data_IF_131929248220
#
_entry.id   IF_131929248220
#
_cell.length_a   1.000
_cell.length_b   1.000
_cell.length_c   1.000
_cell.angle_alpha   90.00
_cell.angle_beta   90.00
_cell.angle_gamma   90.00
#
_symmetry.space_group_name_H-M   'P 1'
#
loop_
_entity.id
_entity.type
_entity.pdbx_description
1 polymer ?
#
# COMPACT_ATOMS: atom_id res chain seq x y z
N UNK A 1 -9.13 -13.29 -70.29
CA UNK A 1 -8.38 -12.81 -69.05
C UNK A 1 -8.66 -14.01 -68.24
N UNK A 2 -8.04 -14.94 -68.68
CA UNK A 2 -7.89 -16.80 -67.60
C UNK A 2 -6.40 -16.75 -67.00
N UNK A 3 -5.40 -16.27 -67.36
CA UNK A 3 -4.02 -15.79 -67.55
C UNK A 3 -3.49 -15.25 -65.50
N UNK A 4 -4.33 -14.42 -65.31
CA UNK A 4 -3.90 -14.06 -63.98
C UNK A 4 -4.50 -15.21 -62.83
N UNK A 5 -5.36 -15.89 -62.92
CA UNK A 5 -5.77 -16.34 -62.08
C UNK A 5 -4.93 -17.90 -61.65
N UNK A 6 -4.17 -18.38 -62.79
CA UNK A 6 -3.49 -19.85 -62.50
C UNK A 6 -1.91 -19.09 -61.54
N UNK A 7 -1.37 -18.08 -62.07
CA UNK A 7 -0.40 -17.43 -61.28
C UNK A 7 -0.49 -17.18 -59.97
N UNK A 8 -1.35 -16.91 -59.54
CA UNK A 8 -2.23 -16.67 -58.00
C UNK A 8 -2.18 -17.97 -57.38
N UNK A 9 -2.77 -19.06 -58.05
CA UNK A 9 -2.76 -20.54 -57.30
C UNK A 9 -1.75 -21.09 -57.47
N UNK A 10 -0.60 -20.95 -57.96
CA UNK A 10 0.55 -21.29 -58.04
C UNK A 10 1.35 -20.75 -56.52
N UNK A 11 1.22 -19.71 -56.59
CA UNK A 11 2.32 -18.90 -55.67
C UNK A 11 1.69 -19.20 -54.09
N UNK A 12 -0.07 -20.02 -53.92
CA UNK A 12 -0.67 -19.70 -52.81
C UNK A 12 0.12 -21.20 -52.30
N UNK A 13 0.14 -22.10 -53.31
CA UNK A 13 0.68 -23.90 -53.28
C UNK A 13 2.07 -23.79 -52.75
N UNK A 14 2.77 -22.84 -53.15
CA UNK A 14 4.50 -22.65 -52.60
C UNK A 14 4.74 -22.26 -51.43
N UNK A 15 3.14 -21.58 -50.97
CA UNK A 15 3.10 -20.57 -49.86
C UNK A 15 2.94 -21.97 -48.48
N UNK A 16 1.95 -22.56 -48.84
CA UNK A 16 1.61 -23.93 -47.70
C UNK A 16 2.43 -24.98 -47.64
N UNK A 17 3.55 -24.80 -48.54
CA UNK A 17 4.21 -25.95 -48.51
C UNK A 17 5.46 -25.76 -47.76
N UNK A 18 6.08 -24.43 -47.72
CA UNK A 18 7.02 -23.69 -47.11
C UNK A 18 6.35 -23.80 -45.34
N UNK A 19 5.33 -23.24 -45.50
CA UNK A 19 4.89 -23.30 -43.87
C UNK A 19 4.73 -25.01 -43.17
N UNK A 20 4.35 -25.89 -44.03
CA UNK A 20 4.43 -27.34 -43.40
C UNK A 20 5.48 -27.81 -43.59
N UNK A 21 6.97 -27.56 -44.04
CA UNK A 21 8.43 -28.16 -44.30
C UNK A 21 8.94 -27.07 -42.86
N UNK A 22 8.49 -26.07 -42.66
CA UNK A 22 8.65 -25.01 -41.71
C UNK A 22 8.39 -26.01 -40.58
N UNK A 23 6.67 -25.84 -40.09
CA UNK A 23 6.55 -26.89 -39.21
C UNK A 23 6.98 -27.94 -39.17
N UNK A 24 7.17 -29.04 -40.08
CA UNK A 24 7.81 -30.31 -39.48
C UNK A 24 9.00 -29.59 -39.10
N UNK A 25 10.20 -28.91 -39.66
CA UNK A 25 11.51 -28.89 -39.18
C UNK A 25 11.73 -28.46 -37.84
N UNK A 26 10.66 -27.21 -37.19
CA UNK A 26 10.46 -27.09 -36.00
C UNK A 26 10.15 -28.57 -35.11
N UNK A 27 9.27 -29.52 -35.60
CA UNK A 27 8.79 -30.38 -35.33
C UNK A 27 9.81 -31.53 -34.52
N UNK A 28 10.72 -31.90 -35.94
CA UNK A 28 11.67 -32.58 -36.10
C UNK A 28 13.18 -32.15 -34.44
N UNK A 29 13.15 -30.60 -34.80
CA UNK A 29 14.17 -29.94 -33.95
C UNK A 29 13.95 -30.02 -32.54
N UNK A 30 12.78 -30.69 -32.09
CA UNK A 30 11.97 -30.37 -30.72
C UNK A 30 12.68 -32.23 -30.21
N UNK A 31 12.83 -32.91 -31.03
CA UNK A 31 13.04 -34.92 -31.40
C UNK A 31 14.42 -34.56 -30.72
N UNK A 32 14.80 -34.45 -29.04
CA UNK A 32 15.58 -34.84 -28.37
C UNK A 32 16.78 -36.28 -29.02
N UNK A 33 17.85 -36.09 -30.12
CA UNK A 33 18.50 -37.09 -30.19
C UNK A 33 20.28 -36.93 -29.96
N UNK A 34 20.35 -35.86 -28.90
CA UNK A 34 21.89 -36.17 -28.38
C UNK A 34 22.03 -36.09 -27.18
N UNK A 35 23.54 -36.49 -26.47
CA UNK A 35 23.02 -36.39 -25.22
C UNK A 35 23.95 -34.69 -24.77
N UNK A 36 23.15 -33.52 -25.82
CA UNK A 36 24.16 -32.39 -26.20
C UNK A 36 22.78 -31.87 -25.33
N UNK A 37 21.64 -32.34 -25.55
CA UNK A 37 20.42 -31.42 -24.17
C UNK A 37 20.25 -31.62 -23.00
N UNK A 38 21.33 -32.55 -22.58
CA UNK A 38 21.02 -32.98 -21.30
C UNK A 38 21.59 -31.71 -20.53
N UNK A 39 22.77 -31.18 -20.61
CA UNK A 39 23.21 -30.23 -20.21
C UNK A 39 22.32 -28.86 -20.24
N UNK A 40 22.13 -28.59 -21.66
CA UNK A 40 20.86 -27.29 -21.34
C UNK A 40 20.09 -28.02 -20.25
N UNK A 41 19.18 -28.87 -20.55
CA UNK A 41 18.31 -28.86 -19.24
C UNK A 41 18.75 -29.11 -17.38
N UNK A 42 20.16 -29.61 -17.43
CA UNK A 42 20.87 -29.52 -16.39
C UNK A 42 20.72 -28.10 -15.57
N UNK A 43 21.62 -27.12 -16.72
CA UNK A 43 21.67 -25.91 -16.26
C UNK A 43 20.26 -24.80 -16.39
N UNK A 44 19.44 -25.29 -17.07
CA UNK A 44 17.91 -24.56 -16.88
C UNK A 44 17.29 -24.82 -15.50
N UNK A 45 17.14 -26.27 -14.75
CA UNK A 45 16.46 -26.54 -13.78
C UNK A 45 17.71 -26.25 -12.83
N UNK A 46 18.66 -25.87 -12.72
CA UNK A 46 19.71 -25.68 -11.62
C UNK A 46 19.56 -24.08 -11.52
N UNK A 47 19.62 -23.13 -12.54
CA UNK A 47 18.76 -22.14 -12.47
C UNK A 47 17.76 -21.49 -11.98
N UNK A 48 16.65 -22.34 -12.46
CA UNK A 48 15.50 -22.46 -11.61
C UNK A 48 15.42 -22.67 -10.40
N UNK A 49 16.17 -23.93 -9.98
CA UNK A 49 15.92 -24.11 -8.66
C UNK A 49 16.71 -22.78 -7.88
N UNK A 50 17.73 -22.13 -8.40
CA UNK A 50 18.46 -20.93 -7.41
C UNK A 50 17.77 -19.65 -7.61
N UNK A 51 16.57 -19.70 -8.90
CA UNK A 51 16.03 -18.37 -8.51
C UNK A 51 14.59 -18.60 -7.17
N UNK A 52 14.02 -19.61 -7.47
CA UNK A 52 13.31 -20.32 -6.23
C UNK A 52 13.57 -20.47 -5.11
N UNK A 53 14.66 -20.72 -4.84
CA UNK A 53 15.59 -20.68 -3.62
C UNK A 53 15.81 -19.56 -3.14
N UNK A 54 15.96 -18.29 -3.85
CA UNK A 54 16.39 -16.42 -4.10
C UNK A 54 15.03 -16.08 -3.26
N UNK A 55 14.21 -16.40 -3.77
CA UNK A 55 12.54 -16.00 -4.18
C UNK A 55 11.94 -16.85 -2.37
N UNK A 56 12.28 -17.85 -2.42
CA UNK A 56 12.10 -18.37 -0.73
C UNK A 56 12.63 -17.62 0.08
N UNK A 57 13.96 -17.71 -0.41
CA UNK A 57 14.55 -16.92 1.08
C UNK A 57 14.35 -15.28 1.41
N UNK A 58 14.47 -14.62 0.20
CA UNK A 58 13.71 -13.30 0.11
C UNK A 58 12.31 -12.82 1.20
N UNK A 59 11.28 -14.29 0.44
CA UNK A 59 10.21 -14.47 1.35
C UNK A 59 9.88 -15.04 3.07
N UNK A 60 11.14 -15.11 3.12
CA UNK A 60 11.40 -15.69 4.69
C UNK A 60 12.14 -14.64 5.13
N UNK A 61 12.91 -14.24 4.65
CA UNK A 61 13.39 -12.98 5.27
C UNK A 61 12.50 -11.30 5.27
N UNK A 62 11.24 -11.27 4.73
CA UNK A 62 10.62 -10.32 4.63
C UNK A 62 9.81 -11.15 5.78
N UNK A 63 9.26 -12.66 5.89
CA UNK A 63 8.59 -12.65 7.33
C UNK A 63 9.33 -12.01 8.62
N UNK A 64 10.41 -12.80 8.43
CA UNK A 64 11.85 -12.06 9.58
C UNK A 64 11.37 -10.60 10.20
N UNK A 65 11.69 -10.15 9.10
CA UNK A 65 11.61 -8.22 9.05
C UNK A 65 10.35 -7.84 8.75
N UNK A 66 9.33 -7.35 10.03
CA UNK A 66 8.13 -7.09 10.30
C UNK A 66 7.21 -5.86 9.71
N UNK A 67 7.97 -5.72 8.26
CA UNK A 67 7.94 -4.63 7.47
C UNK A 67 6.30 -4.37 6.54
N UNK A 68 6.01 -5.99 6.93
CA UNK A 68 4.53 -5.87 6.76
C UNK A 68 3.10 -5.66 7.70
N UNK A 69 3.70 -5.62 8.95
CA UNK A 69 2.81 -5.46 10.05
C UNK A 69 2.63 -3.69 10.39
N UNK A 70 3.20 -2.80 10.18
CA UNK A 70 3.43 -1.70 10.25
C UNK A 70 1.68 -0.96 9.76
N UNK A 71 1.16 -1.23 8.44
CA UNK A 71 0.02 -1.04 7.91
C UNK A 71 -1.22 -1.44 8.46
N UNK A 72 -0.74 -2.72 9.46
CA UNK A 72 -2.56 -3.32 10.25
C UNK A 72 -2.98 -2.68 11.46
N UNK A 73 -1.83 -1.56 11.95
CA UNK A 73 -2.47 -1.21 13.20
C UNK A 73 -1.91 0.67 13.33
N UNK A 74 -2.76 0.56 12.90
CA UNK A 74 -2.70 2.57 12.94
C UNK A 74 -2.62 3.05 14.59
N UNK A 75 -2.68 2.27 15.36
CA UNK A 75 -2.78 3.08 16.86
C UNK A 75 -1.04 2.73 17.16
N UNK A 76 -0.96 1.48 16.57
CA UNK A 76 0.97 1.26 17.18
C UNK A 76 1.93 2.63 16.49
N UNK A 77 1.22 2.75 15.26
CA UNK A 77 2.14 4.01 14.77
C UNK A 77 1.98 5.31 15.35
N UNK A 78 0.14 5.68 16.20
CA UNK A 78 -0.07 6.54 16.64
C UNK A 78 0.90 7.01 18.11
N UNK A 79 0.85 5.46 18.77
CA UNK A 79 1.64 5.43 20.16
C UNK A 79 3.07 5.97 20.06
N UNK A 80 3.53 4.97 18.71
CA UNK A 80 5.25 5.00 18.36
C UNK A 80 5.20 6.98 17.92
N UNK A 81 4.56 7.48 17.27
CA UNK A 81 4.76 8.78 16.94
C UNK A 81 4.42 9.77 18.65
N UNK A 82 3.38 9.67 19.37
CA UNK A 82 3.77 9.68 20.65
C UNK A 82 4.63 9.71 21.99
N UNK A 83 5.48 8.82 21.70
CA UNK A 83 6.76 8.01 22.52
C UNK A 83 7.88 9.12 21.57
N UNK A 84 7.82 9.31 20.54
CA UNK A 84 8.59 10.52 20.54
C UNK A 84 8.63 11.86 20.14
N UNK A 85 7.41 12.34 20.72
CA UNK A 85 7.02 14.05 21.75
C UNK A 85 7.66 13.47 22.89
N UNK A 86 7.86 14.51 23.64
CA UNK A 86 8.50 14.74 24.86
C UNK A 86 6.62 15.58 25.37
N UNK A 87 5.49 14.69 25.91
CA UNK A 87 4.61 14.89 26.15
C UNK A 87 4.20 14.09 27.23
N UNK A 88 3.60 14.52 28.52
CA UNK A 88 3.45 13.56 30.16
C UNK A 88 2.57 12.61 28.88
N UNK A 89 2.45 11.14 29.87
CA UNK A 89 1.27 10.09 29.58
C UNK A 89 0.31 10.60 29.73
N UNK A 90 -0.19 11.21 30.44
CA UNK A 90 -1.82 11.72 30.53
C UNK A 90 -2.36 12.38 29.69
N UNK A 91 -1.12 13.13 28.89
CA UNK A 91 -1.44 13.74 27.71
C UNK A 91 -1.85 13.38 26.02
N UNK A 92 -0.90 11.76 26.48
CA UNK A 92 -0.93 11.10 25.20
C UNK A 92 -1.88 9.96 25.71
N UNK A 93 -2.80 10.06 26.32
CA UNK A 93 -4.04 8.84 26.46
C UNK A 93 -4.90 9.86 25.67
N UNK A 94 -4.90 11.29 26.13
CA UNK A 94 -6.06 12.64 26.09
C UNK A 94 -6.26 12.32 24.30
N UNK A 95 -4.68 12.24 23.88
CA UNK A 95 -5.10 12.66 22.37
C UNK A 95 -5.10 11.07 21.51
N UNK A 96 -4.93 10.25 22.60
CA UNK A 96 -5.50 8.67 21.68
C UNK A 96 -7.13 8.54 22.09
N UNK A 97 -7.67 8.81 23.10
CA UNK A 97 -9.35 9.04 23.85
C UNK A 97 -9.65 10.07 22.65
N UNK A 98 -9.13 10.97 22.23
CA UNK A 98 -9.94 12.31 21.16
C UNK A 98 -9.84 11.57 19.84
N UNK A 99 -8.52 11.43 19.70
CA UNK A 99 -8.66 10.51 17.83
C UNK A 99 -9.49 8.99 17.82
N UNK A 100 -9.51 7.91 18.63
CA UNK A 100 -10.35 6.73 18.84
C UNK A 100 -11.74 7.50 18.89
N UNK A 101 -12.11 8.48 19.67
CA UNK A 101 -13.82 8.68 19.83
C UNK A 101 -14.37 9.62 18.71
N UNK A 102 -13.22 10.29 17.60
CA UNK A 102 -13.57 10.56 16.49
C UNK A 102 -13.50 9.92 15.55
N UNK A 103 -13.39 8.87 15.58
CA UNK A 103 -13.23 7.62 14.69
C UNK A 103 -12.56 7.79 13.84
N UNK A 104 -11.15 7.89 13.92
CA UNK A 104 -10.46 8.62 12.49
C UNK A 104 -9.50 6.96 11.94
N UNK A 105 -9.81 6.90 10.64
CA UNK A 105 -9.26 6.37 9.94
C UNK A 105 -8.03 6.19 10.13
N UNK A 106 -6.93 7.49 10.36
CA UNK A 106 -5.49 7.39 10.70
C UNK A 106 -5.16 8.61 12.04
N UNK A 107 -4.80 7.97 13.21
CA UNK A 107 -5.19 8.64 13.95
C UNK A 107 -3.71 9.40 14.10
N UNK A 108 -2.92 8.94 13.44
CA UNK A 108 -1.03 9.69 13.29
C UNK A 108 -1.31 11.02 12.34
N UNK A 109 -2.78 10.66 11.64
CA UNK A 109 -2.54 12.32 10.96
C UNK A 109 -3.07 13.14 11.58
N UNK A 110 -3.57 12.87 13.22
CA UNK A 110 -3.74 14.55 13.91
C UNK A 110 -2.48 14.70 14.68
N UNK A 111 -1.16 14.09 14.25
CA UNK A 111 -0.09 14.67 14.94
C UNK A 111 0.83 15.66 13.63
N UNK A 112 -0.04 15.65 12.35
CA UNK A 112 1.41 15.91 11.87
C UNK A 112 1.65 17.33 11.24
N UNK A 113 0.44 18.38 12.18
CA UNK A 113 -0.13 19.41 11.62
C UNK A 113 -0.98 20.13 12.66
N UNK A 114 -0.80 21.28 13.15
CA UNK A 114 -1.54 22.26 13.63
C UNK A 114 -3.24 21.91 13.94
N UNK A 115 -3.81 22.37 12.34
CA UNK A 115 -4.89 22.45 11.52
C UNK A 115 -5.21 20.78 11.61
N UNK A 116 -4.90 19.87 11.35
CA UNK A 116 -4.87 18.42 11.43
C UNK A 116 -5.57 17.69 12.91
N UNK A 117 -5.13 18.62 13.94
CA UNK A 117 -5.44 18.72 15.39
C UNK A 117 -6.55 18.81 15.69
N UNK A 118 -6.90 20.28 15.24
CA UNK A 118 -7.80 21.21 15.00
C UNK A 118 -8.90 20.16 14.46
N UNK A 119 -8.59 20.14 13.41
CA UNK A 119 -9.75 19.45 12.90
C UNK A 119 -10.47 17.83 13.16
N UNK A 120 -9.18 17.20 13.74
CA UNK A 120 -9.50 16.20 14.28
C UNK A 120 -10.98 16.45 16.07
N UNK A 121 -10.41 17.69 16.71
CA UNK A 121 -10.49 18.22 17.54
C UNK A 121 -12.66 18.31 17.24
N UNK A 122 -12.46 19.11 16.15
CA UNK A 122 -13.80 19.35 15.88
C UNK A 122 -14.76 18.46 14.93
N UNK A 123 -14.01 17.04 14.95
CA UNK A 123 -14.39 16.03 14.53
C UNK A 123 -15.17 15.01 15.37
N UNK A 124 -14.36 15.28 16.28
CA UNK A 124 -14.88 14.53 17.99
C UNK A 124 -15.99 15.11 18.43
N UNK A 125 -15.95 16.98 18.67
CA UNK A 125 -17.15 17.24 19.25
C UNK A 125 -18.13 17.43 18.27
N UNK A 126 -18.01 16.85 16.82
CA UNK A 126 -19.73 16.61 15.96
C UNK A 126 -19.87 15.56 16.92
N UNK A 127 -19.01 14.49 16.69
CA UNK A 127 -19.33 12.53 16.44
C UNK A 127 -20.26 13.07 18.53
N UNK A 128 -19.31 13.46 19.17
CA UNK A 128 -20.22 13.08 21.12
C UNK A 128 -20.85 14.14 21.13
N UNK A 129 -21.33 14.71 20.56
CA UNK A 129 -21.83 16.53 20.60
C UNK A 129 -21.23 17.43 21.72
N UNK A 130 -21.35 18.73 21.19
CA UNK A 130 -20.80 19.83 22.33
C UNK A 130 -21.14 19.61 23.85
N UNK A 131 -22.31 19.00 24.62
CA UNK A 131 -22.78 18.68 25.99
C UNK A 131 -21.92 17.67 26.56
N UNK A 132 -21.22 16.70 25.58
CA UNK A 132 -20.62 15.13 26.14
C UNK A 132 -18.78 15.12 26.57
N UNK A 133 -18.40 16.02 26.09
CA UNK A 133 -16.98 16.33 26.18
C UNK A 133 -16.38 17.23 27.34
N UNK A 134 -16.33 17.33 28.80
CA UNK A 134 -15.83 18.42 29.54
C UNK A 134 -14.72 19.20 29.21
N UNK A 135 -14.80 20.49 29.31
CA UNK A 135 -14.41 21.89 28.61
C UNK A 135 -13.07 21.88 28.73
N UNK A 136 -12.96 21.43 30.22
CA UNK A 136 -11.39 21.18 30.98
C UNK A 136 -10.22 19.97 30.13
N UNK A 137 -11.35 19.07 28.93
CA UNK A 137 -10.35 17.64 28.15
C UNK A 137 -9.97 18.93 26.62
N UNK A 138 -11.04 19.68 26.55
CA UNK A 138 -11.08 20.53 25.32
C UNK A 138 -9.96 21.91 25.34
N UNK A 139 -9.48 22.27 26.87
CA UNK A 139 -8.76 22.90 26.94
C UNK A 139 -7.26 22.05 26.92
N UNK A 140 -7.19 21.20 27.57
CA UNK A 140 -5.96 20.43 27.88
C UNK A 140 -5.35 20.12 26.16
N UNK A 141 -6.18 19.76 25.09
CA UNK A 141 -6.02 19.62 23.96
C UNK A 141 -5.58 21.24 23.00
N UNK A 142 -5.79 21.95 23.58
CA UNK A 142 -5.13 23.54 23.20
C UNK A 142 -4.18 23.56 23.81
N UNK A 143 -4.05 23.42 24.37
CA UNK A 143 -2.57 23.74 25.36
C UNK A 143 -1.45 22.73 24.61
N UNK A 144 -1.83 21.23 24.21
CA UNK A 144 -0.78 20.34 23.78
C UNK A 144 -1.03 21.05 22.25
N UNK A 145 -1.65 21.66 21.37
CA UNK A 145 -1.42 22.20 19.94
C UNK A 145 -0.42 23.59 20.48
N UNK A 146 -0.10 24.33 21.67
CA UNK A 146 0.56 25.14 21.25
C UNK A 146 1.63 24.56 21.78
N UNK A 147 1.93 23.54 22.95
CA UNK A 147 3.46 22.95 23.42
C UNK A 147 3.98 22.03 22.11
N UNK A 148 2.91 21.71 21.39
CA UNK A 148 3.63 20.81 19.86
C UNK A 148 4.02 21.50 18.72
N UNK A 149 3.47 22.77 18.35
CA UNK A 149 3.35 23.39 17.53
C UNK A 149 3.61 25.03 17.57
N UNK A 150 3.58 25.40 18.45
CA UNK A 150 3.74 27.13 18.86
C UNK A 150 2.56 27.93 18.43
N UNK A 151 1.09 26.61 17.98
CA UNK A 151 0.11 27.71 17.07
C UNK A 151 -1.04 27.36 18.39
N UNK A 152 -1.59 28.68 17.95
CA UNK A 152 -2.71 28.99 19.12
C UNK A 152 -4.00 28.09 18.35
N UNK A 153 -5.14 27.62 18.72
CA UNK A 153 -5.93 27.07 17.78
C UNK A 153 -7.62 28.07 18.03
N UNK A 154 -8.03 27.69 16.54
CA UNK A 154 -9.13 29.47 16.72
C UNK A 154 -10.21 28.78 18.01
N UNK A 155 -10.39 29.78 18.28
CA UNK A 155 -11.20 29.86 19.38
C UNK A 155 -12.24 29.32 19.39
N UNK A 156 -12.84 28.00 20.40
CA UNK A 156 -14.49 27.79 20.14
C UNK A 156 -15.35 28.84 20.08
N UNK A 157 -15.68 29.15 18.68
CA UNK A 157 -16.86 30.48 18.78
C UNK A 157 -18.50 29.02 19.30
N UNK A 158 -18.45 29.68 20.24
CA UNK A 158 -19.96 29.35 21.45
C UNK A 158 -21.04 29.22 20.44
N UNK A 159 -21.46 28.87 19.50
CA UNK A 159 -22.62 29.05 19.35
C UNK A 159 -23.57 29.12 19.73
N UNK A 160 -23.72 30.36 20.41
CA UNK A 160 -25.55 31.30 21.10
C UNK A 160 -25.64 31.72 19.41
N UNK A 161 -25.79 30.42 19.05
CA UNK A 161 -26.43 30.88 17.27
C UNK A 161 -28.39 29.94 17.13
N UNK A 162 -28.92 29.44 18.26
CA UNK A 162 -30.20 28.42 17.56
C UNK A 162 -30.92 29.10 18.49
N UNK A 163 -31.07 30.54 18.89
CA UNK A 163 -32.42 30.73 19.39
C UNK A 163 -33.19 31.77 18.50
N UNK A 164 -33.74 31.21 17.40
CA UNK A 164 -34.61 31.75 17.18
C UNK A 164 -36.03 30.46 16.28
#
# INVERSE_FOLDING_TARGET
MPWLFEENLFRMDYQVQDLVNGIRQIRNGFVAHSMENWVFWFCFISGLLLVIGLALWIGYQSKKNGVKKTWNDPDLLFWSLLNQLQLPDSDKKLLHEMTAEARLAHPASALLSPHTLDWARNLWIQEKGNSAIPLQKLRRISEISVLLFDHYPPQLQSNSAYSV
#
